data_IF_140752653967
#
_entry.id   IF_140752653967
#
_cell.length_a   1.000
_cell.length_b   1.000
_cell.length_c   1.000
_cell.angle_alpha   90.00
_cell.angle_beta   90.00
_cell.angle_gamma   90.00
#
_symmetry.space_group_name_H-M   'P 1'
#
loop_
_entity.id
_entity.type
_entity.pdbx_description
1 polymer ?
#
# COMPACT_ATOMS: atom_id res chain seq x y z
N UNK A 1 19.26 -15.59 -24.64
CA UNK A 1 19.04 -14.30 -23.84
C UNK A 1 17.57 -14.04 -24.84
N UNK A 2 16.56 -13.90 -24.02
CA UNK A 2 15.39 -13.21 -24.35
C UNK A 2 15.23 -11.68 -23.46
N UNK A 3 13.96 -11.05 -24.24
CA UNK A 3 13.89 -9.72 -24.22
C UNK A 3 12.15 -9.54 -23.77
N UNK A 4 11.61 -9.38 -22.69
CA UNK A 4 10.67 -9.35 -21.64
C UNK A 4 10.00 -8.05 -22.02
N UNK A 5 9.46 -7.60 -22.67
CA UNK A 5 8.69 -6.23 -22.37
C UNK A 5 7.31 -6.58 -21.09
N UNK A 6 7.31 -5.92 -20.00
CA UNK A 6 6.43 -5.52 -18.93
C UNK A 6 5.83 -4.49 -18.92
N UNK A 7 3.94 -4.87 -19.00
CA UNK A 7 2.94 -3.10 -19.01
C UNK A 7 2.41 -3.84 -18.05
N UNK A 8 2.17 -2.63 -17.67
CA UNK A 8 1.35 -2.94 -16.60
C UNK A 8 -0.02 -0.95 -16.96
N UNK A 9 -1.33 -1.63 -16.70
CA UNK A 9 -2.13 -0.39 -17.12
C UNK A 9 -3.16 -0.69 -15.89
N UNK A 10 -4.00 0.64 -15.41
CA UNK A 10 -5.44 0.67 -14.95
C UNK A 10 -6.23 0.40 -15.85
N UNK A 11 -7.27 -0.06 -15.25
CA UNK A 11 -8.89 -0.33 -16.06
C UNK A 11 -9.14 1.00 -16.85
N UNK A 12 -8.47 2.13 -16.61
CA UNK A 12 -9.33 3.30 -17.03
C UNK A 12 -8.43 3.58 -18.02
N UNK A 13 -6.93 3.02 -18.22
CA UNK A 13 -6.12 3.97 -19.24
C UNK A 13 -6.53 3.68 -20.42
N UNK A 14 -6.92 4.17 -21.82
CA UNK A 14 -6.60 4.12 -22.58
C UNK A 14 -5.19 4.06 -23.25
N UNK A 15 -4.09 3.92 -22.56
CA UNK A 15 -2.87 4.18 -23.37
C UNK A 15 -2.04 2.60 -23.40
N UNK A 16 -2.67 1.54 -22.87
CA UNK A 16 -2.53 0.31 -23.32
C UNK A 16 -1.64 0.16 -24.38
N UNK A 17 -2.52 0.06 -25.73
CA UNK A 17 -1.86 0.26 -27.00
C UNK A 17 -0.29 0.88 -27.00
N UNK A 18 -0.20 2.27 -26.86
CA UNK A 18 0.92 2.93 -26.75
C UNK A 18 1.86 2.11 -26.10
N UNK A 19 1.69 1.81 -24.92
CA UNK A 19 2.85 0.97 -24.06
C UNK A 19 3.28 -0.51 -24.73
N UNK A 20 2.41 -1.49 -25.34
CA UNK A 20 2.54 -2.22 -26.16
C UNK A 20 3.51 -1.87 -27.67
N UNK A 21 2.75 -1.11 -28.27
CA UNK A 21 3.73 -0.45 -29.30
C UNK A 21 4.83 -0.29 -29.32
N UNK A 22 5.44 0.70 -28.08
CA UNK A 22 6.93 1.01 -28.59
C UNK A 22 7.77 -0.46 -27.55
N UNK A 23 7.53 -1.36 -26.67
CA UNK A 23 7.55 -2.74 -26.32
C UNK A 23 8.08 -3.73 -27.53
N UNK A 24 7.01 -3.66 -28.18
CA UNK A 24 6.19 -4.66 -29.29
C UNK A 24 7.74 -4.96 -30.11
N UNK A 25 8.40 -3.67 -30.51
CA UNK A 25 9.57 -3.81 -31.29
C UNK A 25 10.65 -4.28 -31.12
N UNK A 26 10.33 -4.43 -29.81
CA UNK A 26 11.91 -4.55 -28.50
C UNK A 26 12.02 -5.53 -27.84
N UNK A 27 11.04 -6.27 -28.11
CA UNK A 27 10.86 -7.62 -27.07
C UNK A 27 10.23 -8.68 -27.44
N UNK A 28 10.55 -10.01 -27.42
CA UNK A 28 10.17 -11.08 -27.78
C UNK A 28 8.57 -11.97 -27.12
N UNK A 29 8.73 -11.39 -25.84
CA UNK A 29 7.25 -11.61 -25.35
C UNK A 29 7.12 -10.61 -24.28
N UNK A 30 5.67 -10.03 -24.33
CA UNK A 30 5.21 -9.29 -23.49
C UNK A 30 4.19 -9.68 -22.60
N UNK A 31 3.84 -9.23 -21.02
CA UNK A 31 3.45 -9.39 -20.04
C UNK A 31 2.84 -8.43 -19.69
N UNK A 32 1.46 -8.49 -19.50
CA UNK A 32 0.14 -7.50 -19.01
C UNK A 32 -0.34 -7.57 -17.86
N UNK A 33 -0.03 -6.85 -17.00
CA UNK A 33 -1.28 -6.75 -15.97
C UNK A 33 -2.09 -5.45 -16.04
N UNK A 34 -3.72 -5.91 -15.91
CA UNK A 34 -4.72 -4.98 -16.08
C UNK A 34 -4.84 -5.04 -14.29
N UNK A 35 -4.36 -4.01 -13.36
CA UNK A 35 -4.55 -3.72 -12.35
C UNK A 35 -5.45 -2.52 -11.82
N UNK A 36 -6.69 -2.78 -11.13
CA UNK A 36 -7.49 -1.60 -10.53
C UNK A 36 -6.41 -1.09 -9.25
N UNK A 37 -7.04 -0.04 -8.90
CA UNK A 37 -5.95 1.08 -8.09
C UNK A 37 -5.88 0.24 -7.02
N UNK A 38 -6.71 -0.62 -6.38
CA UNK A 38 -6.61 -1.37 -5.20
C UNK A 38 -6.45 -3.16 -5.32
N UNK A 39 -6.18 -3.30 -6.41
CA UNK A 39 -5.56 -4.99 -6.39
C UNK A 39 -3.84 -4.94 -6.19
N UNK A 40 -3.42 -5.80 -5.78
CA UNK A 40 -2.67 -5.38 -5.16
C UNK A 40 -1.41 -7.23 -6.04
N UNK A 41 -2.82 -7.86 -6.70
CA UNK A 41 -2.39 -8.98 -7.84
C UNK A 41 -1.76 -9.03 -9.11
N UNK A 42 -0.67 -9.14 -8.91
CA UNK A 42 0.11 -8.78 -10.38
C UNK A 42 0.40 -10.34 -10.86
N UNK A 43 -0.67 -11.06 -11.64
CA UNK A 43 -0.48 -12.55 -11.86
C UNK A 43 1.00 -12.20 -13.01
N UNK A 44 0.87 -10.65 -14.05
CA UNK A 44 1.68 -11.47 -15.39
C UNK A 44 3.45 -10.69 -14.62
N UNK A 45 3.10 -9.85 -13.87
CA UNK A 45 5.21 -9.73 -13.15
C UNK A 45 5.36 -11.26 -12.05
N UNK A 46 4.07 -12.09 -11.54
CA UNK A 46 4.97 -13.06 -11.32
C UNK A 46 5.20 -14.42 -12.53
N UNK A 47 4.60 -13.78 -12.89
CA UNK A 47 4.79 -15.03 -14.13
C UNK A 47 5.89 -14.34 -15.16
N UNK A 48 6.40 -13.44 -14.95
CA UNK A 48 7.56 -12.70 -15.58
C UNK A 48 8.32 -12.92 -14.60
N UNK A 49 8.41 -13.29 -13.02
CA UNK A 49 9.74 -13.58 -12.39
C UNK A 49 9.91 -14.64 -12.10
N UNK A 50 9.15 -15.55 -12.53
CA UNK A 50 9.18 -17.58 -12.64
C UNK A 50 9.94 -17.66 -13.97
N UNK A 51 9.73 -16.32 -15.16
CA UNK A 51 10.33 -17.45 -16.44
C UNK A 51 11.39 -16.89 -17.14
N UNK A 52 12.15 -15.46 -16.64
CA UNK A 52 13.48 -14.69 -16.99
C UNK A 52 14.63 -16.00 -15.59
N UNK A 53 15.75 -15.73 -17.00
CA UNK A 53 16.90 -16.93 -16.56
C UNK A 53 17.86 -15.26 -16.89
N UNK A 54 19.21 -15.66 -16.10
CA UNK A 54 20.18 -15.28 -16.33
C UNK A 54 20.61 -14.75 -17.63
N UNK A 55 20.92 -13.89 -17.45
CA UNK A 55 21.41 -12.68 -19.37
C UNK A 55 20.09 -12.50 -20.15
N UNK A 56 18.96 -12.27 -19.61
CA UNK A 56 17.43 -11.99 -20.31
C UNK A 56 17.34 -10.55 -20.26
N UNK A 57 16.67 -9.98 -20.78
CA UNK A 57 16.46 -8.75 -20.72
C UNK A 57 14.60 -8.14 -19.88
N UNK A 58 14.83 -7.76 -19.28
CA UNK A 58 13.48 -6.61 -18.74
C UNK A 58 12.99 -5.32 -18.91
N UNK A 59 12.19 -5.17 -20.09
CA UNK A 59 11.77 -3.92 -20.74
C UNK A 59 10.68 -3.39 -19.96
N UNK A 60 10.80 -2.22 -19.32
CA UNK A 60 9.49 -1.83 -19.06
C UNK A 60 9.76 -0.16 -19.29
N UNK A 61 8.42 0.55 -19.70
CA UNK A 61 8.07 1.86 -20.42
C UNK A 61 8.77 2.98 -19.49
N UNK A 62 8.46 2.81 -17.92
CA UNK A 62 8.74 3.72 -16.83
C UNK A 62 8.63 3.29 -15.50
N UNK A 63 9.29 3.98 -15.08
CA UNK A 63 9.57 2.94 -13.23
C UNK A 63 8.45 3.10 -12.64
N UNK A 64 7.57 3.99 -12.89
CA UNK A 64 5.65 4.06 -12.78
C UNK A 64 4.93 2.71 -12.86
N UNK A 65 4.98 2.20 -13.97
CA UNK A 65 5.04 0.80 -14.85
C UNK A 65 5.49 -0.59 -14.30
N UNK A 66 6.59 -0.52 -13.73
CA UNK A 66 6.89 -1.64 -12.84
C UNK A 66 6.73 -1.58 -11.63
N UNK A 67 6.89 -0.22 -10.85
CA UNK A 67 6.33 -0.50 -9.06
C UNK A 67 5.38 0.29 -8.90
N UNK A 68 4.92 0.56 -7.60
CA UNK A 68 3.92 0.86 -6.81
C UNK A 68 4.64 2.10 -5.99
N UNK A 69 5.60 1.90 -5.62
CA UNK A 69 6.38 2.72 -4.59
C UNK A 69 7.46 2.68 -4.35
N UNK A 70 8.81 2.76 -4.28
CA UNK A 70 10.06 3.12 -4.22
C UNK A 70 10.53 1.85 -3.37
N UNK A 71 9.65 1.15 -2.17
CA UNK A 71 10.29 -0.41 -2.07
C UNK A 71 9.81 -1.45 -2.79
N UNK A 72 8.51 -1.40 -3.60
CA UNK A 72 8.57 -2.30 -4.79
C UNK A 72 9.58 -2.34 -5.48
N UNK A 73 9.86 -1.43 -5.98
CA UNK A 73 11.11 -1.18 -6.53
C UNK A 73 12.66 -1.76 -7.25
N UNK A 74 12.50 -1.59 -5.47
CA UNK A 74 14.12 -1.86 -4.92
C UNK A 74 14.09 -3.08 -5.11
N UNK A 75 12.57 -3.99 -4.09
CA UNK A 75 12.87 -5.31 -4.00
C UNK A 75 12.62 -6.39 -5.62
N UNK A 76 11.58 -5.80 -6.75
CA UNK A 76 11.89 -6.71 -7.86
C UNK A 76 13.17 -6.09 -8.82
N UNK A 77 13.98 -4.87 -8.25
CA UNK A 77 14.89 -4.35 -8.92
C UNK A 77 16.42 -5.54 -8.21
N UNK A 78 15.96 -5.95 -7.21
CA UNK A 78 17.11 -6.47 -6.00
C UNK A 78 16.98 -7.73 -6.67
N UNK A 79 15.83 -8.30 -6.67
CA UNK A 79 15.47 -10.12 -7.10
C UNK A 79 15.94 -10.10 -8.88
N UNK A 80 15.81 -9.03 -9.36
CA UNK A 80 15.76 -9.68 -11.20
C UNK A 80 17.55 -9.60 -10.98
N UNK A 81 18.18 -8.19 -10.85
CA UNK A 81 19.81 -7.96 -10.95
C UNK A 81 19.87 -8.90 -9.99
N UNK A 82 20.05 -9.44 -8.91
CA UNK A 82 20.79 -10.67 -8.64
C UNK A 82 20.88 -12.40 -8.94
N UNK A 83 19.65 -12.13 -9.72
CA UNK A 83 19.38 -13.31 -10.97
C UNK A 83 20.13 -13.37 -11.86
N UNK A 84 20.89 -12.33 -12.72
CA UNK A 84 21.65 -11.80 -13.39
C UNK A 84 20.30 -11.44 -14.29
N UNK A 85 19.70 -10.58 -13.72
CA UNK A 85 18.34 -10.26 -15.45
C UNK A 85 18.83 -8.78 -14.86
N UNK A 86 18.98 -8.56 -16.76
CA UNK A 86 18.89 -6.73 -17.06
C UNK A 86 17.98 -6.05 -16.58
N UNK A 87 17.45 -4.78 -15.93
CA UNK A 87 16.23 -4.36 -16.42
C UNK A 87 16.48 -2.82 -17.01
N UNK A 88 15.59 -2.67 -17.99
CA UNK A 88 15.92 -1.40 -19.04
C UNK A 88 14.88 -0.49 -18.77
N UNK A 89 14.49 0.67 -18.56
CA UNK A 89 13.57 1.60 -18.15
C UNK A 89 13.82 2.88 -19.33
N UNK A 90 12.83 2.79 -20.75
CA UNK A 90 12.84 3.34 -21.78
C UNK A 90 12.66 4.47 -21.81
N UNK A 91 11.69 5.35 -20.89
CA UNK A 91 11.27 6.60 -20.64
C UNK A 91 12.39 7.22 -20.20
N UNK A 92 13.20 6.90 -19.14
CA UNK A 92 14.25 7.16 -18.51
C UNK A 92 15.73 6.96 -18.48
N UNK A 93 16.00 6.08 -19.69
CA UNK A 93 17.03 5.64 -20.30
C UNK A 93 18.05 4.74 -19.15
N UNK A 94 17.04 4.38 -18.15
CA UNK A 94 18.02 3.63 -17.05
C UNK A 94 17.81 2.29 -17.30
N UNK A 95 19.18 1.63 -16.85
CA UNK A 95 19.61 0.34 -17.21
C UNK A 95 19.92 -0.17 -15.77
N UNK A 96 19.77 -1.20 -14.99
CA UNK A 96 20.11 -1.44 -13.77
C UNK A 96 20.81 -3.28 -14.62
N UNK A 97 21.77 -3.77 -13.75
CA UNK A 97 22.26 -4.87 -13.67
C UNK A 97 22.82 -5.40 -12.71
N UNK A 98 23.29 -6.59 -12.91
CA UNK A 98 24.29 -6.67 -11.53
C UNK A 98 25.72 -6.54 -11.31
N UNK A 99 25.37 -5.11 -12.08
CA UNK A 99 27.08 -4.09 -11.76
C UNK A 99 27.27 -3.54 -10.64
N UNK A 100 28.53 -3.12 -10.00
CA UNK A 100 28.44 -2.05 -8.90
C UNK A 100 28.15 -1.13 -9.04
N UNK A 101 28.02 0.03 -10.24
CA UNK A 101 27.08 1.22 -10.57
C UNK A 101 25.55 0.69 -10.13
N UNK A 102 25.13 -0.34 -10.66
CA UNK A 102 23.54 -0.17 -10.43
C UNK A 102 23.24 -0.64 -8.80
N UNK A 103 24.07 -1.48 -8.17
CA UNK A 103 23.99 -1.74 -6.91
C UNK A 103 24.17 -0.65 -6.08
N UNK A 104 25.18 0.28 -6.52
CA UNK A 104 25.27 2.00 -6.01
C UNK A 104 23.76 2.67 -5.64
N UNK A 105 23.41 2.79 -7.37
CA UNK A 105 22.17 3.54 -8.12
C UNK A 105 20.89 2.93 -7.30
N UNK A 106 20.60 1.17 -6.97
CA UNK A 106 19.91 0.65 -6.27
C UNK A 106 19.61 1.30 -4.82
N UNK A 107 20.26 0.93 -4.02
CA UNK A 107 20.88 1.87 -3.00
C UNK A 107 20.87 3.23 -2.11
N UNK A 108 20.90 4.12 -3.32
CA UNK A 108 21.02 5.73 -3.58
C UNK A 108 19.31 5.75 -3.12
N UNK A 109 18.71 5.09 -4.51
CA UNK A 109 17.09 4.92 -4.58
C UNK A 109 16.36 4.82 -3.45
N UNK A 110 17.53 3.66 -2.52
CA UNK A 110 16.25 2.92 -0.95
C UNK A 110 16.83 4.67 -0.49
N UNK A 111 17.89 4.70 -0.40
CA UNK A 111 18.30 5.95 1.23
C UNK A 111 17.57 7.20 0.70
N UNK A 112 16.91 7.54 -0.80
CA UNK A 112 16.14 8.98 -0.81
C UNK A 112 14.86 8.09 -0.39
N UNK A 113 14.18 6.79 -0.62
CA UNK A 113 13.10 6.88 -0.09
C UNK A 113 12.42 6.15 1.28
N UNK A 114 13.77 6.05 1.76
CA UNK A 114 13.67 6.60 3.38
C UNK A 114 13.26 8.04 3.95
N UNK A 115 14.34 8.60 3.62
CA UNK A 115 15.02 9.93 3.29
C UNK A 115 13.34 10.52 3.44
N UNK A 116 12.71 10.30 1.95
CA UNK A 116 11.05 11.12 1.78
C UNK A 116 9.99 10.55 3.02
N UNK A 117 10.39 9.51 3.44
CA UNK A 117 8.93 8.62 4.61
C UNK A 117 9.70 9.49 6.08
N UNK A 118 10.80 9.54 6.33
CA UNK A 118 11.32 10.05 7.18
C UNK A 118 10.42 11.77 7.51
N UNK A 119 10.66 12.67 6.32
CA UNK A 119 10.15 13.57 6.49
C UNK A 119 8.78 13.69 6.21
N UNK A 120 7.70 12.84 5.84
CA UNK A 120 6.56 12.54 5.96
C UNK A 120 5.66 12.20 7.81
N UNK A 121 6.59 11.34 7.82
CA UNK A 121 5.97 11.27 9.41
C UNK A 121 6.55 12.67 10.18
N UNK A 122 7.71 13.03 9.76
CA UNK A 122 8.19 14.68 10.75
C UNK A 122 7.16 15.39 10.56
N UNK A 123 6.44 15.63 9.23
CA UNK A 123 5.47 16.38 9.12
C UNK A 123 3.71 16.42 9.68
N UNK A 124 4.33 14.68 9.77
CA UNK A 124 2.73 14.40 10.45
C UNK A 124 2.93 14.16 11.85
N UNK A 125 4.03 14.22 12.38
CA UNK A 125 3.56 14.27 13.85
C UNK A 125 3.67 15.69 14.74
N UNK A 126 4.35 16.74 13.80
CA UNK A 126 4.22 17.82 13.99
C UNK A 126 2.48 18.11 14.17
N UNK A 127 2.01 18.19 12.81
CA UNK A 127 0.31 18.39 12.82
C UNK A 127 -0.35 17.25 13.58
N UNK A 128 -0.15 16.13 14.20
CA UNK A 128 -0.60 15.70 15.26
C UNK A 128 -0.46 16.63 16.95
N UNK A 129 1.14 17.02 16.87
CA UNK A 129 1.02 17.54 17.89
C UNK A 129 0.07 18.99 17.85
N UNK A 130 0.07 19.55 16.80
CA UNK A 130 -0.22 21.12 16.28
C UNK A 130 -1.78 20.45 16.96
N UNK A 131 -2.30 19.25 16.13
CA UNK A 131 -3.96 19.32 16.71
C UNK A 131 -4.26 18.25 17.90
N UNK A 132 -3.69 18.07 18.35
CA UNK A 132 -3.84 18.09 20.27
C UNK A 132 -3.32 19.11 20.89
N UNK A 133 -2.43 19.91 20.54
CA UNK A 133 -2.65 21.33 21.81
C UNK A 133 -4.22 21.75 21.13
N UNK A 134 -4.54 21.81 20.17
CA UNK A 134 -5.84 22.88 19.38
C UNK A 134 -7.19 21.60 19.94
N UNK A 135 -6.97 20.41 20.62
CA UNK A 135 -8.12 19.76 20.98
C UNK A 135 -9.07 19.29 20.26
N UNK A 136 -8.30 18.85 18.91
CA UNK A 136 -9.11 18.49 17.85
C UNK A 136 -9.43 16.71 18.32
N UNK A 137 -8.48 16.40 18.84
CA UNK A 137 -8.69 14.88 19.19
C UNK A 137 -9.64 14.72 20.45
N UNK A 138 -11.06 14.55 20.41
CA UNK A 138 -12.00 14.99 21.28
C UNK A 138 -12.40 12.90 21.91
N UNK A 139 -11.22 12.27 21.23
CA UNK A 139 -11.97 10.76 22.05
C UNK A 139 -13.06 10.46 21.03
N UNK A 140 -13.23 9.03 21.44
CA UNK A 140 -14.48 8.29 21.68
C UNK A 140 -15.38 8.94 22.11
N UNK A 141 -16.78 9.61 21.45
CA UNK A 141 -17.65 10.30 22.03
C UNK A 141 -18.42 9.40 22.79
N UNK A 142 -18.75 9.69 23.96
CA UNK A 142 -20.08 9.18 25.05
C UNK A 142 -21.04 8.83 24.54
N UNK A 143 -21.25 7.88 24.20
CA UNK A 143 -22.55 7.35 23.64
C UNK A 143 -23.86 7.47 24.76
N UNK A 144 -24.54 8.89 24.78
CA UNK A 144 -25.43 9.46 25.70
C UNK A 144 -26.48 8.75 25.31
N UNK A 145 -27.23 8.21 24.56
CA UNK A 145 -28.33 7.30 24.03
C UNK A 145 -28.40 6.13 24.95
N UNK A 146 -27.03 5.16 24.87
CA UNK A 146 -27.05 4.20 25.43
C UNK A 146 -27.04 4.95 27.15
N UNK A 147 -26.33 5.82 27.49
CA UNK A 147 -26.27 5.80 29.13
C UNK A 147 -27.84 6.61 29.80
N UNK A 148 -28.36 7.29 29.28
CA UNK A 148 -29.56 7.38 29.60
C UNK A 148 -30.58 6.24 29.22
N UNK A 149 -30.83 5.78 28.63
CA UNK A 149 -31.22 3.95 28.29
C UNK A 149 -30.84 3.25 29.96
N UNK A 150 -29.84 3.62 30.03
CA UNK A 150 -29.18 2.27 31.26
C UNK A 150 -29.86 3.16 32.65
N UNK A 151 -29.73 4.36 32.25
CA UNK A 151 -30.33 5.32 33.82
C UNK A 151 -32.02 4.60 33.94
N UNK A 152 -32.74 5.31 32.73
CA UNK A 152 -33.69 5.14 32.72
C UNK A 152 -34.05 3.60 33.60
N UNK A 153 -33.82 2.89 32.89
CA UNK A 153 -34.01 0.72 33.16
C UNK A 153 -33.50 0.88 34.29
N UNK A 154 -32.67 1.79 35.11
CA UNK A 154 -32.01 1.58 36.58
C UNK A 154 -32.99 1.94 37.41
N UNK A 155 -33.46 2.76 37.04
CA UNK A 155 -34.45 4.20 37.87
C UNK A 155 -36.26 3.26 38.09
N UNK A 156 -36.71 2.35 37.04
CA UNK A 156 -37.48 1.24 36.91
C UNK A 156 -37.17 0.72 38.18
N UNK A 157 -35.96 -0.11 38.36
CA UNK A 157 -35.93 -1.03 39.84
C UNK A 157 -36.77 -2.24 39.11
N UNK A 158 -37.12 -2.79 37.95
CA UNK A 158 -38.00 -3.57 37.72
C UNK A 158 -37.06 -4.78 37.03
N UNK A 159 -36.16 -4.68 36.49
CA UNK A 159 -35.04 -5.55 35.81
C UNK A 159 -33.33 -5.42 36.60
N UNK A 160 -33.12 -6.95 36.40
CA UNK A 160 -32.03 -7.17 36.88
C UNK A 160 -30.67 -6.66 36.03
N UNK A 161 -29.83 -6.24 36.25
CA UNK A 161 -28.30 -6.01 35.59
C UNK A 161 -28.12 -6.56 34.07
N UNK A 162 -28.16 -8.19 34.39
CA UNK A 162 -28.39 -8.41 32.95
C UNK A 162 -29.20 -8.32 31.79
N UNK A 163 -30.81 -7.94 32.69
CA UNK A 163 -32.12 -8.33 31.81
C UNK A 163 -31.36 -6.72 31.01
N UNK A 164 -31.14 -5.59 32.09
CA UNK A 164 -30.77 -4.39 31.22
C UNK A 164 -30.06 -4.04 30.25
N UNK A 165 -28.29 -4.65 30.55
CA UNK A 165 -27.80 -4.56 29.23
C UNK A 165 -28.23 -5.38 27.68
N UNK A 166 -28.86 -6.37 27.99
CA UNK A 166 -29.30 -6.92 27.27
C UNK A 166 -30.37 -6.11 26.58
N UNK A 167 -31.68 -5.71 26.89
CA UNK A 167 -32.30 -4.51 25.92
C UNK A 167 -32.14 -3.41 25.71
N UNK A 168 -30.99 -2.64 26.65
CA UNK A 168 -30.31 -1.56 25.83
C UNK A 168 -29.07 -2.24 25.00
N UNK A 169 -29.06 -3.29 24.55
CA UNK A 169 -27.82 -3.90 23.35
C UNK A 169 -26.38 -3.65 23.68
N UNK A 170 -26.06 -3.13 24.61
CA UNK A 170 -24.62 -2.65 25.64
C UNK A 170 -23.68 -4.12 26.35
N UNK A 171 -22.70 -3.57 25.91
CA UNK A 171 -21.88 -4.77 26.43
C UNK A 171 -21.59 -4.86 27.65
N UNK A 172 -21.69 -5.85 28.92
CA UNK A 172 -21.29 -6.03 30.16
C UNK A 172 -20.84 -4.80 30.82
N UNK A 173 -19.32 -4.87 30.41
CA UNK A 173 -18.72 -3.79 30.65
C UNK A 173 -19.00 -2.08 30.54
N UNK A 174 -19.56 -2.16 29.33
CA UNK A 174 -19.81 -0.84 29.25
C UNK A 174 -21.24 -0.36 30.01
N UNK A 175 -22.41 -1.86 29.96
CA UNK A 175 -23.26 -1.15 31.61
C UNK A 175 -22.62 -0.91 33.05
N UNK A 176 -21.95 -1.61 33.39
CA UNK A 176 -20.96 -1.39 34.81
C UNK A 176 -20.48 -0.14 34.89
N UNK A 177 -19.56 0.15 33.34
CA UNK A 177 -18.85 1.50 33.87
C UNK A 177 -19.93 2.75 33.75
N UNK A 178 -20.98 2.52 33.09
CA UNK A 178 -22.09 3.60 33.22
C UNK A 178 -23.00 3.42 34.88
N UNK A 179 -23.13 2.46 35.07
CA UNK A 179 -23.87 2.14 36.12
C UNK A 179 -22.76 2.77 37.29
N UNK A 180 -21.50 2.92 37.07
CA UNK A 180 -20.85 3.59 38.49
C UNK A 180 -20.58 4.96 38.30
N UNK A 181 -20.45 5.57 37.03
CA UNK A 181 -20.49 6.94 36.66
C UNK A 181 -22.30 8.14 37.00
N UNK A 182 -23.44 7.39 36.76
CA UNK A 182 -24.08 7.56 37.49
C UNK A 182 -24.33 7.63 38.79
#
# INVERSE_FOLDING_TARGET
MKTFGYVRVSSKDQNEARQVEVLATKADEILIDKASGKDADRPALKELMSKVRPGDTVRVKSVDRLARNTRDLLEILEELTTNGVRVEFIDNHMVFDDSPTSKFMITMLGAVGELERSFIRQRQNEGIKIAQAKGVFKGRQKDDETRRKVAEYLAKGTYSNEEIYKLVGCGRATFFRIKKEL
#
